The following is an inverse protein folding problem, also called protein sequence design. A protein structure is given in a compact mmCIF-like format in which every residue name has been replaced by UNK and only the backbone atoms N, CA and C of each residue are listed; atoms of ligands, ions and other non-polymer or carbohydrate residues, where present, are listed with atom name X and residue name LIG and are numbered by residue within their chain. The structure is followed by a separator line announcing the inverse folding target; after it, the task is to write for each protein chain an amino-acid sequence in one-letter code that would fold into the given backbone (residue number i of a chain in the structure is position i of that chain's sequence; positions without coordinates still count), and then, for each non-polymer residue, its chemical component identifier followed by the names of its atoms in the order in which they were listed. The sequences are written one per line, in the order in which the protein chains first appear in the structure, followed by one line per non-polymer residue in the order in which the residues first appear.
data_IF_181941775002
#
_entry.id   IF_181941775002
#
_cell.length_a   1.000
_cell.length_b   1.000
_cell.length_c   1.000
_cell.angle_alpha   90.00
_cell.angle_beta   90.00
_cell.angle_gamma   90.00
#
_symmetry.space_group_name_H-M   'P 1'
#
loop_
_entity.id
_entity.type
_entity.pdbx_description
1 polymer ?
#
# COMPACT_ATOMS: atom_id res chain seq x y z
N UNK A 1 38.64 49.51 -4.07
CA UNK A 1 38.60 47.93 -2.82
C UNK A 1 37.04 47.95 -2.28
N UNK A 2 36.28 46.89 -2.58
CA UNK A 2 35.62 46.11 -1.48
C UNK A 2 34.83 47.04 -1.22
N UNK A 3 33.18 46.35 -0.46
CA UNK A 3 32.28 45.18 -1.34
C UNK A 3 31.31 44.99 -1.85
N UNK A 4 31.04 44.44 -3.10
CA UNK A 4 29.61 43.91 -3.55
C UNK A 4 28.37 42.87 -3.06
N UNK A 5 28.19 42.87 -2.33
CA UNK A 5 26.86 42.17 -1.25
C UNK A 5 26.40 41.16 -2.18
N UNK A 6 26.66 40.41 -3.46
CA UNK A 6 25.80 39.51 -4.17
C UNK A 6 25.48 38.31 -3.58
N UNK A 7 24.32 38.92 -2.59
CA UNK A 7 23.15 38.18 -2.15
C UNK A 7 22.60 36.95 -3.15
N UNK A 8 23.48 35.60 -2.93
CA UNK A 8 23.28 35.07 -3.90
C UNK A 8 21.63 34.26 -3.08
N UNK A 9 20.73 34.53 -3.72
CA UNK A 9 19.51 33.50 -3.87
C UNK A 9 19.67 32.43 -4.36
N UNK A 10 20.57 31.46 -3.31
CA UNK A 10 20.41 29.97 -4.03
C UNK A 10 18.91 29.54 -3.45
N UNK A 11 18.10 29.66 -4.77
CA UNK A 11 16.80 28.87 -4.66
C UNK A 11 17.17 27.96 -4.74
N UNK A 12 17.31 27.28 -3.84
CA UNK A 12 17.53 25.62 -3.20
C UNK A 12 16.07 25.28 -3.98
N UNK A 13 15.75 25.32 -4.99
CA UNK A 13 14.78 24.01 -4.90
C UNK A 13 15.40 22.85 -5.17
N UNK A 14 14.88 22.69 -3.97
CA UNK A 14 14.63 21.14 -3.38
C UNK A 14 13.50 20.53 -4.22
N UNK A 15 14.62 19.24 -4.72
CA UNK A 15 13.76 18.90 -5.41
C UNK A 15 12.90 17.82 -4.68
N UNK A 16 11.70 18.44 -4.32
CA UNK A 16 10.32 18.32 -4.20
C UNK A 16 10.08 18.23 -5.57
N UNK A 17 10.52 16.98 -6.55
CA UNK A 17 10.29 16.42 -7.67
C UNK A 17 8.68 16.03 -7.13
N UNK A 18 8.10 16.56 -7.10
CA UNK A 18 6.78 16.11 -7.76
C UNK A 18 6.49 15.05 -9.15
N UNK A 19 6.98 14.06 -8.82
CA UNK A 19 6.96 13.07 -10.12
C UNK A 19 5.65 13.49 -10.80
N UNK A 20 4.65 13.56 -9.87
CA UNK A 20 3.29 14.00 -10.60
C UNK A 20 2.92 15.80 -11.14
N UNK A 21 2.71 15.90 -12.39
CA UNK A 21 1.99 17.24 -12.76
C UNK A 21 0.56 17.04 -13.13
N UNK A 22 -0.47 17.71 -12.89
CA UNK A 22 -1.66 18.22 -13.45
C UNK A 22 -1.52 18.53 -14.74
N UNK A 23 -2.08 17.65 -15.92
CA UNK A 23 -2.09 17.63 -17.31
C UNK A 23 -3.83 18.12 -17.88
N UNK A 24 -3.51 19.16 -18.71
CA UNK A 24 -5.29 19.04 -19.77
C UNK A 24 -5.67 17.90 -20.08
N UNK A 25 -7.04 17.78 -19.98
CA UNK A 25 -8.30 16.50 -20.39
C UNK A 25 -7.23 15.76 -22.22
N UNK A 26 -6.53 16.48 -22.80
CA UNK A 26 -6.00 16.29 -24.06
C UNK A 26 -5.11 15.42 -23.94
N UNK A 27 -4.66 15.21 -22.95
CA UNK A 27 -3.36 14.76 -22.46
C UNK A 27 -3.89 13.40 -21.30
N UNK A 28 -5.34 12.80 -20.79
CA UNK A 28 -5.04 12.59 -19.68
C UNK A 28 -5.54 10.91 -19.82
N UNK A 29 -5.91 10.74 -21.44
CA UNK A 29 -6.28 9.42 -22.13
C UNK A 29 -5.62 8.77 -22.76
N UNK A 30 -4.18 9.33 -22.82
CA UNK A 30 -2.29 8.33 -23.37
C UNK A 30 -2.19 7.66 -22.40
N UNK A 31 -1.43 8.22 -20.92
CA UNK A 31 -0.98 7.16 -19.94
C UNK A 31 -1.76 6.46 -19.26
N UNK A 32 -1.28 4.97 -19.25
CA UNK A 32 -1.34 4.01 -18.47
C UNK A 32 -1.75 4.24 -17.07
N UNK A 33 -2.73 3.52 -16.20
CA UNK A 33 -2.65 3.77 -14.92
C UNK A 33 -1.30 3.45 -14.11
N UNK A 34 -0.83 3.62 -13.07
CA UNK A 34 0.23 3.55 -11.86
C UNK A 34 0.14 1.93 -11.79
N UNK A 35 0.47 1.23 -11.82
CA UNK A 35 1.07 -0.42 -10.77
C UNK A 35 0.14 -0.28 -9.65
N UNK A 36 -1.08 -1.05 -9.93
CA UNK A 36 -1.51 -1.02 -8.23
C UNK A 36 -2.70 -0.28 -8.22
N UNK A 37 -3.07 0.86 -8.56
CA UNK A 37 -3.85 1.30 -8.39
C UNK A 37 -5.31 0.91 -8.50
N UNK A 38 -5.59 0.23 -8.83
CA UNK A 38 -6.66 -0.93 -8.48
C UNK A 38 -6.95 -1.46 -7.11
N UNK A 39 -5.87 -1.86 -6.29
CA UNK A 39 -5.40 -2.17 -4.79
C UNK A 39 -6.20 -1.50 -4.07
N UNK A 40 -5.75 -0.18 -3.99
CA UNK A 40 -6.21 0.86 -2.71
C UNK A 40 -7.73 1.32 -2.94
N UNK A 41 -8.79 0.69 -3.44
CA UNK A 41 -10.13 1.02 -3.68
C UNK A 41 -10.62 -0.73 -3.58
N UNK A 42 -10.75 -1.15 -3.62
CA UNK A 42 -11.20 -2.77 -3.64
C UNK A 42 -10.95 -3.52 -2.43
N UNK A 43 -12.32 -4.11 -1.53
CA UNK A 43 -13.05 -4.16 -0.79
C UNK A 43 -11.99 -5.17 0.18
N UNK A 44 -11.47 -5.47 1.41
CA UNK A 44 -10.50 -6.13 1.90
C UNK A 44 -11.78 -6.89 3.25
N UNK A 45 -11.47 -8.62 2.91
CA UNK A 45 -12.08 -9.08 4.47
C UNK A 45 -11.04 -9.84 5.19
N UNK A 46 -10.71 -8.78 6.54
CA UNK A 46 -9.80 -8.48 7.39
C UNK A 46 -9.86 -9.98 7.94
N UNK A 47 -11.11 -11.15 7.88
CA UNK A 47 -11.32 -12.70 9.04
C UNK A 47 -10.45 -13.39 7.86
N UNK A 48 -10.61 -13.33 6.63
CA UNK A 48 -10.18 -14.51 5.65
C UNK A 48 -8.65 -13.63 5.34
N UNK A 49 -7.88 -12.45 5.18
CA UNK A 49 -7.19 -11.59 4.76
C UNK A 49 -6.66 -11.93 3.23
N UNK A 50 -8.41 -11.46 2.63
CA UNK A 50 -8.61 -11.61 1.03
C UNK A 50 -9.05 -10.55 0.79
N UNK A 51 -8.71 -9.94 -0.65
CA UNK A 51 -9.59 -9.01 -1.01
C UNK A 51 -11.28 -9.76 -1.67
N UNK A 52 -12.26 -8.76 -1.70
CA UNK A 52 -13.41 -9.24 -1.97
C UNK A 52 -13.94 -9.31 -3.28
N UNK A 53 -13.10 -9.02 -4.38
CA UNK A 53 -13.40 -8.27 -5.79
C UNK A 53 -14.19 -7.11 -5.69
N UNK A 54 -14.70 -6.51 -4.67
CA UNK A 54 -15.67 -5.71 -4.91
C UNK A 54 -14.81 -4.04 -4.58
N UNK A 55 -15.42 -3.09 -5.00
CA UNK A 55 -14.33 -2.21 -5.31
C UNK A 55 -15.46 -0.77 -4.51
N UNK A 56 -15.20 -0.35 -3.14
CA UNK A 56 -15.96 0.50 -2.45
C UNK A 56 -15.04 1.64 -2.88
N UNK A 57 -14.26 2.16 -3.40
CA UNK A 57 -13.45 3.37 -3.83
C UNK A 57 -13.58 3.53 -5.40
N UNK A 58 -13.88 4.11 -6.31
CA UNK A 58 -13.52 4.75 -7.67
C UNK A 58 -12.59 5.25 -7.52
N UNK A 59 -11.63 3.70 -8.32
CA UNK A 59 -10.39 4.24 -8.74
C UNK A 59 -10.13 3.84 -10.39
N UNK A 60 -11.52 4.22 -10.98
CA UNK A 60 -11.23 4.20 -12.48
C UNK A 60 -11.42 5.16 -12.92
N UNK A 61 -12.08 6.50 -12.45
CA UNK A 61 -12.22 8.40 -12.73
C UNK A 61 -10.93 8.49 -12.00
N UNK A 62 -10.07 9.58 -13.43
CA UNK A 62 -9.00 9.92 -13.34
C UNK A 62 -8.94 11.40 -13.81
N UNK A 63 -10.11 12.11 -14.09
CA UNK A 63 -10.31 13.39 -14.77
C UNK A 63 -11.36 14.04 -12.99
N UNK A 64 -10.81 15.42 -13.14
CA UNK A 64 -11.54 16.27 -12.17
C UNK A 64 -11.47 17.25 -12.84
N UNK A 65 -13.27 17.97 -12.57
CA UNK A 65 -13.95 19.35 -13.28
C UNK A 65 -14.14 19.31 -14.30
N UNK A 66 -14.85 17.75 -14.78
CA UNK A 66 -15.60 17.80 -15.55
C UNK A 66 -14.97 17.79 -17.10
N UNK A 67 -16.21 18.94 -17.85
CA UNK A 67 -15.88 18.69 -19.51
C UNK A 67 -14.31 19.76 -19.71
N UNK A 68 -13.94 20.47 -18.55
CA UNK A 68 -12.66 21.35 -19.07
C UNK A 68 -11.83 20.56 -18.01
N UNK A 69 -11.80 19.65 -17.62
CA UNK A 69 -11.00 18.87 -16.45
C UNK A 69 -10.13 19.04 -16.32
N UNK A 70 -8.65 18.52 -15.70
CA UNK A 70 -7.64 17.72 -16.05
C UNK A 70 -7.32 16.29 -14.80
N UNK A 71 -6.49 15.89 -15.06
CA UNK A 71 -5.74 14.61 -14.45
C UNK A 71 -4.50 14.78 -13.83
N UNK A 72 -3.84 13.92 -13.23
CA UNK A 72 -2.33 13.92 -12.03
C UNK A 72 -2.07 13.09 -13.49
N UNK A 73 -0.68 13.25 -13.78
CA UNK A 73 -0.01 12.50 -14.84
C UNK A 73 1.12 12.43 -13.52
N UNK A 74 1.92 11.05 -13.56
CA UNK A 74 3.19 10.76 -13.13
C UNK A 74 4.29 10.17 -13.31
N UNK A 75 5.46 10.62 -13.41
CA UNK A 75 6.65 10.08 -14.51
C UNK A 75 7.10 8.87 -13.28
N UNK A 76 7.17 7.67 -13.67
CA UNK A 76 7.16 6.38 -13.05
C UNK A 76 9.06 5.97 -13.55
N UNK A 77 10.01 7.03 -12.81
CA UNK A 77 11.09 6.12 -12.73
C UNK A 77 11.57 5.08 -13.26
N UNK A 78 11.12 4.17 -12.14
CA UNK A 78 11.32 2.44 -12.49
C UNK A 78 11.13 1.88 -13.76
N UNK A 79 10.22 2.53 -14.70
CA UNK A 79 9.20 2.17 -15.80
C UNK A 79 9.89 2.90 -17.24
N UNK A 80 10.20 4.40 -16.94
CA UNK A 80 10.47 5.39 -18.05
C UNK A 80 9.34 6.14 -18.60
N UNK A 81 8.40 5.94 -17.87
CA UNK A 81 6.59 6.45 -18.46
C UNK A 81 6.36 7.06 -17.26
N UNK A 82 5.18 7.35 -18.65
CA UNK A 82 4.56 8.39 -17.36
C UNK A 82 3.25 7.81 -17.45
N UNK A 83 2.49 8.11 -16.20
CA UNK A 83 1.44 7.09 -16.06
C UNK A 83 0.72 8.18 -15.29
N UNK A 84 -1.32 7.71 -15.29
CA UNK A 84 -2.37 8.43 -14.94
C UNK A 84 -2.35 7.83 -13.38
N UNK A 85 -2.98 8.93 -12.39
CA UNK A 85 -3.41 8.29 -11.01
C UNK A 85 -5.03 8.44 -11.50
N UNK A 86 -5.72 7.64 -10.53
CA UNK A 86 -6.88 7.80 -10.21
C UNK A 86 -7.30 9.25 -9.30
N UNK A 87 -8.54 9.69 -9.63
CA UNK A 87 -8.95 11.43 -9.10
C UNK A 87 -8.90 11.06 -7.48
N UNK A 88 -9.24 9.95 -6.97
CA UNK A 88 -9.36 9.04 -5.56
C UNK A 88 -7.52 8.86 -4.86
N UNK A 89 -6.73 8.95 -5.42
CA UNK A 89 -5.55 8.72 -5.14
C UNK A 89 -5.07 9.51 -4.77
N UNK A 90 -3.98 9.77 -4.07
CA UNK A 90 -3.26 11.19 -3.55
C UNK A 90 -1.38 9.94 -3.62
N UNK A 91 -0.32 11.02 -3.54
CA UNK A 91 0.66 10.91 -2.53
C UNK A 91 1.70 9.84 -3.35
N UNK A 92 0.52 9.20 -4.51
CA UNK A 92 1.90 8.28 -5.36
C UNK A 92 3.12 8.79 -5.62
N UNK A 93 3.71 7.59 -5.23
CA UNK A 93 5.38 8.04 -5.47
C UNK A 93 6.38 6.61 -5.90
N UNK A 94 7.17 6.86 -6.52
CA UNK A 94 8.31 5.46 -6.76
C UNK A 94 9.00 6.02 -5.30
N UNK A 95 9.24 4.55 -4.05
CA UNK A 95 10.04 4.05 -3.12
C UNK A 95 10.49 2.97 -2.92
N UNK A 96 11.37 2.70 -3.76
CA UNK A 96 12.28 1.42 -3.34
C UNK A 96 13.16 1.32 -2.17
N UNK A 97 12.24 0.45 -1.70
CA UNK A 97 13.26 -0.23 -0.51
C UNK A 97 12.76 -1.64 -0.31
N UNK A 98 13.93 -2.38 -0.73
CA UNK A 98 14.58 -3.47 -1.21
C UNK A 98 15.47 -4.11 -0.52
N UNK A 99 15.36 -4.86 0.67
CA UNK A 99 16.35 -5.27 1.65
C UNK A 99 16.71 -6.63 1.27
N UNK A 100 18.00 -7.22 0.75
CA UNK A 100 18.05 -8.45 0.26
C UNK A 100 18.52 -9.36 1.15
N UNK A 101 17.65 -9.95 2.05
CA UNK A 101 17.04 -10.88 3.57
C UNK A 101 16.38 -11.09 3.19
N UNK A 102 16.01 -12.50 3.90
CA UNK A 102 14.86 -13.20 4.32
C UNK A 102 14.82 -13.12 6.02
N UNK A 103 13.70 -12.78 6.34
CA UNK A 103 13.26 -12.83 7.62
C UNK A 103 12.83 -14.27 8.33
N UNK A 104 13.01 -15.40 8.91
CA UNK A 104 12.65 -16.34 9.72
C UNK A 104 12.03 -16.09 11.02
N UNK A 105 11.04 -16.94 10.96
CA UNK A 105 10.48 -17.11 12.34
C UNK A 105 9.96 -18.41 12.40
N UNK A 106 9.96 -18.74 14.10
CA UNK A 106 9.34 -20.30 14.11
C UNK A 106 8.44 -20.08 15.50
N UNK A 107 7.28 -20.43 15.08
CA UNK A 107 5.87 -20.77 16.30
C UNK A 107 5.73 -21.78 16.67
N UNK A 108 5.58 -21.57 18.27
CA UNK A 108 5.22 -22.55 18.73
C UNK A 108 3.41 -23.07 19.00
N UNK A 109 2.77 -22.04 18.00
CA UNK A 109 1.23 -22.39 18.66
C UNK A 109 0.70 -21.78 17.57
N UNK A 110 -0.35 -22.29 17.43
CA UNK A 110 -1.30 -21.96 16.01
C UNK A 110 -1.94 -20.42 16.24
N UNK A 111 -2.01 -19.97 17.33
CA UNK A 111 -2.32 -18.23 17.92
C UNK A 111 -0.73 -17.47 17.41
N UNK A 112 -0.19 -17.54 17.77
CA UNK A 112 1.45 -17.04 17.38
C UNK A 112 1.04 -17.07 16.11
N UNK A 113 0.82 -17.65 14.74
CA UNK A 113 0.62 -18.00 13.59
C UNK A 113 -0.45 -16.88 12.76
N UNK A 114 -1.64 -16.70 13.77
CA UNK A 114 -2.64 -16.00 13.58
C UNK A 114 -1.96 -14.80 13.77
N UNK A 115 -1.73 -14.79 15.22
CA UNK A 115 -1.39 -12.93 15.27
C UNK A 115 -0.10 -12.44 14.11
N UNK A 116 0.94 -13.39 13.77
CA UNK A 116 1.77 -12.84 12.62
C UNK A 116 0.77 -12.57 11.17
N UNK A 117 0.19 -13.38 11.25
CA UNK A 117 -0.46 -13.34 9.71
C UNK A 117 -1.80 -12.25 9.64
N UNK A 118 -1.95 -11.34 10.24
CA UNK A 118 -2.41 -10.25 10.89
C UNK A 118 -1.45 -8.81 11.34
N UNK A 119 -0.43 -8.60 11.23
CA UNK A 119 1.10 -8.10 11.56
C UNK A 119 0.63 -6.89 10.66
N UNK A 120 0.54 -7.11 9.25
CA UNK A 120 0.64 -6.58 7.82
C UNK A 120 -0.44 -5.40 7.87
N UNK A 121 -1.89 -5.38 9.07
CA UNK A 121 -2.58 -4.49 9.32
C UNK A 121 -2.80 -3.37 10.17
N UNK A 122 -2.93 -2.11 9.84
CA UNK A 122 -3.08 -0.66 10.72
C UNK A 122 -4.06 -1.46 12.27
N UNK A 123 -3.73 -0.71 13.03
CA UNK A 123 -4.52 -1.26 14.79
C UNK A 123 -5.69 -0.48 14.24
N UNK A 124 -5.99 0.43 13.46
CA UNK A 124 -7.11 1.16 13.25
C UNK A 124 -8.28 0.69 12.59
N UNK A 125 -8.04 -0.81 12.35
CA UNK A 125 -9.08 -0.97 11.33
C UNK A 125 -10.23 -1.65 12.68
N UNK A 126 -10.07 -1.47 13.93
CA UNK A 126 -10.96 -2.02 14.59
C UNK A 126 -11.75 -0.71 15.26
N UNK A 127 -11.65 0.17 14.70
CA UNK A 127 -11.67 1.68 15.50
C UNK A 127 -13.79 1.92 14.58
N UNK A 128 -14.64 2.06 15.70
CA UNK A 128 -16.11 2.03 15.24
C UNK A 128 -16.70 0.98 14.60
N UNK A 129 -15.96 -0.18 14.90
CA UNK A 129 -16.61 -1.41 14.87
C UNK A 129 -17.48 -2.33 16.40
N UNK A 130 -17.68 -1.05 17.06
CA UNK A 130 -17.99 -2.16 18.31
C UNK A 130 -17.85 -3.29 18.83
N UNK A 131 -16.13 -4.08 18.24
CA UNK A 131 -15.79 -5.04 18.59
C UNK A 131 -15.28 -4.77 20.16
N UNK A 132 -15.40 -6.27 20.23
CA UNK A 132 -15.07 -6.48 22.10
C UNK A 132 -13.48 -6.31 22.34
N UNK A 133 -13.15 -5.08 23.19
CA UNK A 133 -11.69 -4.67 23.25
C UNK A 133 -11.47 -6.00 24.44
N UNK A 134 -11.87 -7.18 24.49
CA UNK A 134 -10.92 -8.50 25.34
C UNK A 134 -9.63 -8.47 25.01
N UNK A 135 -8.90 -8.49 25.83
CA UNK A 135 -7.34 -9.18 25.44
C UNK A 135 -7.70 -10.46 25.16
N UNK A 136 -6.83 -11.02 23.98
CA UNK A 136 -6.59 -11.91 23.46
C UNK A 136 -8.00 -12.93 22.46
N UNK A 137 -8.70 -11.92 22.39
CA UNK A 137 -9.64 -12.33 21.26
C UNK A 137 -8.96 -11.65 19.91
N UNK A 138 -8.78 -12.77 18.87
CA UNK A 138 -8.22 -13.03 17.91
C UNK A 138 -9.40 -12.83 16.46
N UNK A 139 -9.99 -11.92 16.14
CA UNK A 139 -10.96 -11.74 14.68
C UNK A 139 -10.20 -11.62 13.38
N UNK A 140 -9.40 -11.15 13.22
CA UNK A 140 -8.71 -10.69 11.66
C UNK A 140 -8.00 -12.09 12.06
N UNK A 141 -8.06 -12.80 10.33
CA UNK A 141 -7.03 -14.08 10.17
C UNK A 141 -7.21 -15.31 9.99
N UNK A 142 -8.46 -14.99 11.15
CA UNK A 142 -8.81 -16.52 11.73
C UNK A 142 -9.34 -17.29 10.99
N UNK A 143 -9.64 -16.83 10.09
CA UNK A 143 -10.26 -17.85 8.88
C UNK A 143 -9.45 -17.71 7.50
N UNK A 144 -7.93 -16.95 7.90
CA UNK A 144 -7.08 -16.82 6.37
C UNK A 144 -6.24 -18.07 6.15
N UNK A 145 -5.84 -18.62 5.30
CA UNK A 145 -4.98 -19.78 4.67
C UNK A 145 -3.95 -20.08 5.73
N UNK A 146 -3.00 -19.37 6.37
CA UNK A 146 -2.05 -19.63 7.28
C UNK A 146 -2.90 -20.06 8.48
N UNK A 147 -3.76 -19.72 8.95
CA UNK A 147 -4.78 -19.79 9.87
C UNK A 147 -5.47 -21.56 9.98
N UNK A 148 -5.95 -22.00 8.70
CA UNK A 148 -6.48 -22.75 8.94
C UNK A 148 -5.24 -24.15 8.48
N UNK A 149 -3.93 -24.04 7.72
CA UNK A 149 -3.28 -24.66 7.85
C UNK A 149 -2.48 -24.85 9.06
N UNK A 150 -2.78 -24.13 9.98
CA UNK A 150 -1.90 -24.60 11.37
C UNK A 150 -2.86 -24.97 12.25
N UNK A 151 -4.49 -24.89 11.94
CA UNK A 151 -5.34 -25.23 12.52
C UNK A 151 -5.60 -26.80 12.24
N UNK A 152 -5.38 -27.25 11.20
CA UNK A 152 -5.81 -28.03 10.59
C UNK A 152 -4.68 -29.61 10.74
N UNK A 153 -3.39 -28.61 11.36
CA UNK A 153 -2.02 -29.69 12.01
C UNK A 153 -2.18 -29.89 13.42
N UNK A 154 -2.30 -28.65 13.74
CA UNK A 154 -2.91 -28.77 15.72
C UNK A 154 -3.69 -29.45 15.92
N UNK A 155 -4.95 -30.19 14.98
CA UNK A 155 -5.76 -30.74 15.44
C UNK A 155 -5.66 -32.62 15.35
N UNK A 156 -4.25 -32.56 14.64
CA UNK A 156 -3.69 -34.39 14.44
C UNK A 156 -2.32 -34.35 15.55
N UNK A 157 -1.44 -33.43 15.58
CA UNK A 157 -0.69 -33.50 16.69
C UNK A 157 -0.14 -32.40 16.94
N UNK A 158 1.04 -31.88 18.19
CA UNK A 158 1.92 -30.99 18.46
C UNK A 158 3.00 -30.49 17.37
N UNK A 159 2.42 -29.74 16.82
CA UNK A 159 3.37 -29.03 15.66
C UNK A 159 4.23 -27.64 15.97
N UNK A 160 5.63 -26.97 15.56
CA UNK A 160 6.21 -26.16 15.34
C UNK A 160 5.95 -25.74 13.87
N UNK A 161 5.22 -24.24 13.43
CA UNK A 161 5.46 -23.73 12.38
C UNK A 161 6.96 -22.90 12.35
N UNK A 162 6.89 -23.17 10.57
CA UNK A 162 8.10 -21.99 10.05
C UNK A 162 7.49 -21.41 9.21
N UNK A 163 8.15 -19.84 9.41
CA UNK A 163 7.86 -18.63 8.06
C UNK A 163 8.92 -17.99 7.79
N UNK A 164 9.09 -18.26 6.53
CA UNK A 164 10.26 -17.27 6.02
C UNK A 164 9.46 -16.18 4.53
N UNK A 165 10.05 -15.11 5.17
CA UNK A 165 9.53 -13.89 4.36
C UNK A 165 10.51 -13.29 3.54
N UNK A 166 10.07 -12.32 2.55
CA UNK A 166 10.96 -11.85 1.37
C UNK A 166 10.12 -10.42 0.64
N UNK A 167 10.25 -9.17 0.72
CA UNK A 167 9.87 -8.60 0.76
C UNK A 167 10.12 -7.33 0.07
N UNK A 168 9.75 -6.56 -0.48
CA UNK A 168 10.40 -5.26 -1.53
C UNK A 168 9.19 -4.15 -1.70
N UNK A 169 9.05 -2.99 -1.41
CA UNK A 169 8.35 -2.08 -1.30
C UNK A 169 8.87 -1.10 -2.98
N UNK A 170 8.16 -0.53 -3.70
CA UNK A 170 7.91 0.05 -4.73
C UNK A 170 7.56 1.34 -5.19
N UNK A 171 6.21 1.21 -4.38
CA UNK A 171 5.84 2.36 -4.77
C UNK A 171 4.88 2.79 -3.33
N UNK A 172 4.57 4.08 -3.28
CA UNK A 172 3.71 3.86 -1.67
C UNK A 172 2.70 5.11 -2.09
#
# INVERSE_FOLDING_TARGET
MMFSCVLLLVCICVSSSSCCRTAPITECADPHFVPGHNLVGEGFDIVRMKTTGAFVVNVQDYITGGVHGNCTICKNSLLGREEKLPSAVTDWRVKVNCKRSVSAQVFESTSSVLKESTSSTSIGWKVGLGLPMVAGVAIGGTHSKSAKFARSHASQDKFFYTSHKFSCRYYT
#
